data_IF_768947437857
#
_entry.id   IF_768947437857
#
_cell.length_a   1.000
_cell.length_b   1.000
_cell.length_c   1.000
_cell.angle_alpha   90.00
_cell.angle_beta   90.00
_cell.angle_gamma   90.00
#
_symmetry.space_group_name_H-M   'P 1'
#
loop_
_entity.id
_entity.type
_entity.pdbx_description
1 polymer ?
#
# COMPACT_ATOMS: atom_id res chain seq x y z
N UNK A 1 -3.03 -11.06 17.21
CA UNK A 1 -3.83 -12.32 16.73
C UNK A 1 -3.74 -11.54 15.67
N UNK A 2 -3.16 -11.99 14.19
CA UNK A 2 -3.10 -11.34 13.04
C UNK A 2 -4.71 -11.50 12.47
N UNK A 3 -4.86 -10.51 11.62
CA UNK A 3 -6.77 -10.96 10.72
C UNK A 3 -5.75 -11.20 9.48
N UNK A 4 -6.64 -11.97 8.70
CA UNK A 4 -6.97 -11.63 7.81
C UNK A 4 -7.28 -11.36 6.84
N UNK A 5 -6.65 -10.10 5.85
CA UNK A 5 -7.22 -9.12 5.45
C UNK A 5 -8.62 -9.35 4.25
N UNK A 6 -8.54 -10.68 3.78
CA UNK A 6 -9.46 -11.29 2.85
C UNK A 6 -11.00 -11.65 3.40
N UNK A 7 -10.76 -11.26 4.97
CA UNK A 7 -12.30 -11.91 5.46
C UNK A 7 -12.73 -10.57 5.69
N UNK A 8 -12.17 -9.29 5.41
CA UNK A 8 -12.52 -7.59 5.77
C UNK A 8 -12.44 -7.14 4.62
N UNK A 9 -14.56 -6.41 4.88
CA UNK A 9 -14.53 -5.34 4.28
C UNK A 9 -13.87 -4.01 3.82
N UNK A 10 -13.71 -3.19 2.78
CA UNK A 10 -13.48 -1.90 2.71
C UNK A 10 -13.38 -0.94 4.08
N UNK A 11 -14.55 -1.07 4.37
CA UNK A 11 -14.82 -0.54 5.76
C UNK A 11 -14.19 -0.63 6.84
N UNK A 12 -14.17 -2.13 7.02
CA UNK A 12 -13.37 -2.47 7.85
C UNK A 12 -11.36 -2.57 7.85
N UNK A 13 -11.07 -2.52 7.06
CA UNK A 13 -9.75 -1.85 6.69
C UNK A 13 -9.78 -0.76 6.58
N UNK A 14 -10.39 0.10 6.49
CA UNK A 14 -10.33 1.45 6.70
C UNK A 14 -10.10 1.64 8.54
N UNK A 15 -10.80 1.17 8.73
CA UNK A 15 -10.91 1.05 10.28
C UNK A 15 -9.58 0.87 11.01
N UNK A 16 -9.04 -0.46 10.78
CA UNK A 16 -7.80 -0.55 10.86
C UNK A 16 -6.57 -0.24 10.68
N UNK A 17 -6.45 0.79 9.63
CA UNK A 17 -5.55 1.50 9.19
C UNK A 17 -5.37 3.05 10.04
N UNK A 18 -7.02 3.14 9.89
CA UNK A 18 -6.47 4.62 10.65
C UNK A 18 -5.79 4.74 12.05
N UNK A 19 -6.97 3.24 12.78
CA UNK A 19 -6.34 3.27 14.03
C UNK A 19 -4.84 2.38 14.92
N UNK A 20 -3.96 1.74 13.42
CA UNK A 20 -3.20 0.73 13.99
C UNK A 20 -2.05 1.27 13.15
N UNK A 21 -1.90 1.69 11.72
CA UNK A 21 -1.75 2.09 10.62
C UNK A 21 -0.18 3.38 11.22
N UNK A 22 0.93 3.11 10.94
CA UNK A 22 2.03 4.10 11.86
C UNK A 22 1.88 5.11 11.15
N UNK A 23 1.53 5.31 9.55
CA UNK A 23 1.32 6.55 8.65
C UNK A 23 0.67 7.41 8.98
N UNK A 24 -0.14 6.99 10.08
CA UNK A 24 -1.13 7.89 11.08
C UNK A 24 -0.72 9.08 11.64
N UNK A 25 0.85 9.08 12.18
CA UNK A 25 1.34 10.13 12.68
C UNK A 25 1.96 11.03 12.18
N UNK A 26 2.11 10.64 10.84
CA UNK A 26 3.03 11.65 10.04
C UNK A 26 2.52 11.88 8.29
N UNK A 27 1.30 11.64 7.57
CA UNK A 27 0.44 11.50 6.63
C UNK A 27 1.00 11.61 5.65
N UNK A 28 1.81 13.10 5.80
CA UNK A 28 2.40 13.82 4.57
C UNK A 28 3.67 12.74 4.57
N UNK A 29 4.32 12.18 5.16
CA UNK A 29 5.57 11.34 4.68
C UNK A 29 5.00 10.30 3.89
N UNK A 30 3.62 9.63 3.85
CA UNK A 30 3.80 8.76 2.41
C UNK A 30 3.13 9.30 1.77
N UNK A 31 1.85 10.54 1.45
CA UNK A 31 1.28 10.74 0.46
C UNK A 31 1.95 12.03 0.01
N UNK A 32 3.13 12.45 0.45
CA UNK A 32 3.52 13.59 -0.03
C UNK A 32 3.10 14.98 0.58
N UNK A 33 3.22 16.17 -0.23
CA UNK A 33 3.51 17.55 0.77
C UNK A 33 1.81 17.78 -0.51
N UNK A 34 1.57 18.65 0.02
CA UNK A 34 -0.06 19.60 -0.76
C UNK A 34 0.38 19.62 -2.16
N UNK A 35 -0.83 19.72 -2.93
CA UNK A 35 -0.74 19.60 -4.56
C UNK A 35 -0.30 21.09 -5.09
N UNK A 36 0.04 22.14 -4.22
CA UNK A 36 0.03 23.08 -4.01
C UNK A 36 1.63 23.60 -4.13
N UNK A 37 2.57 22.68 -3.24
CA UNK A 37 3.61 22.84 -3.06
C UNK A 37 4.61 21.78 -3.74
N UNK A 38 5.68 22.28 -4.52
CA UNK A 38 6.65 21.52 -5.13
C UNK A 38 7.56 20.44 -4.49
N UNK A 39 7.61 19.36 -4.85
CA UNK A 39 8.66 18.72 -4.25
C UNK A 39 10.18 18.31 -5.39
N UNK A 40 11.22 18.29 -5.15
CA UNK A 40 12.08 17.82 -5.93
C UNK A 40 12.26 16.84 -6.25
N UNK A 41 12.48 16.31 -6.79
CA UNK A 41 12.97 14.83 -7.06
C UNK A 41 13.77 14.14 -6.19
N UNK A 42 14.77 14.59 -5.37
CA UNK A 42 15.42 14.04 -4.83
C UNK A 42 15.03 14.05 -3.38
N UNK A 43 13.80 14.79 -2.89
CA UNK A 43 13.54 15.51 -2.00
C UNK A 43 12.17 14.28 -1.84
N UNK A 44 11.58 13.68 -2.87
CA UNK A 44 10.61 12.68 -3.13
C UNK A 44 10.73 11.67 -3.18
N UNK A 45 12.13 10.96 -3.41
CA UNK A 45 12.85 10.07 -3.32
C UNK A 45 13.00 9.66 -1.45
N UNK A 46 13.67 10.55 -1.35
CA UNK A 46 14.22 10.66 0.18
C UNK A 46 13.38 9.93 1.10
N UNK A 47 11.88 10.70 0.92
CA UNK A 47 10.78 10.66 1.70
C UNK A 47 10.56 9.22 1.70
N UNK A 48 10.29 9.04 0.18
CA UNK A 48 9.45 7.61 0.03
C UNK A 48 10.73 6.61 0.48
N UNK A 49 11.73 6.76 0.87
CA UNK A 49 12.81 5.35 1.05
C UNK A 49 12.24 5.69 2.72
N UNK A 50 12.32 7.02 3.63
CA UNK A 50 11.60 6.98 4.71
C UNK A 50 10.19 6.38 5.17
N UNK A 51 9.85 6.74 4.76
CA UNK A 51 7.79 6.30 4.37
C UNK A 51 8.08 4.56 3.94
N UNK A 52 8.60 3.86 3.77
CA UNK A 52 9.05 2.08 3.13
C UNK A 52 9.45 2.12 4.30
N UNK A 53 10.84 2.42 5.14
CA UNK A 53 10.92 1.96 6.61
C UNK A 53 10.35 1.94 7.78
N UNK A 54 9.37 2.80 7.43
CA UNK A 54 8.05 3.33 8.26
C UNK A 54 7.24 2.43 8.26
N UNK A 55 6.54 1.64 6.89
CA UNK A 55 5.92 0.72 6.70
C UNK A 55 6.11 -0.96 6.98
N UNK A 56 7.89 -0.87 6.82
CA UNK A 56 8.22 -2.48 7.39
C UNK A 56 7.61 -2.86 8.78
N UNK A 57 7.82 -1.89 9.45
CA UNK A 57 7.61 -2.15 10.83
C UNK A 57 6.66 -1.95 11.26
N UNK A 58 5.37 -1.50 10.16
CA UNK A 58 3.58 -1.67 11.05
C UNK A 58 3.13 -2.81 10.97
N UNK A 59 2.29 -2.48 12.33
CA UNK A 59 1.56 -3.47 12.64
C UNK A 59 0.60 -4.22 11.12
N UNK A 60 -0.28 -3.07 10.72
CA UNK A 60 -1.02 -3.58 9.36
C UNK A 60 -0.59 -3.21 7.80
N UNK A 61 0.50 -3.73 8.11
CA UNK A 61 1.20 -3.64 6.78
C UNK A 61 0.60 -5.01 5.60
N UNK A 62 0.20 -6.03 6.21
CA UNK A 62 -1.14 -6.97 5.47
C UNK A 62 -2.01 -6.41 5.13
N UNK A 63 -2.88 -5.47 5.92
CA UNK A 63 -4.14 -4.70 5.83
C UNK A 63 -4.08 -4.11 4.78
N UNK A 64 -3.26 -3.14 5.13
CA UNK A 64 -2.58 -1.99 4.26
C UNK A 64 -2.26 -2.83 2.74
N UNK A 65 -1.24 -3.56 2.38
CA UNK A 65 -1.74 -3.84 1.03
C UNK A 65 -2.80 -4.59 0.37
N UNK A 66 -3.57 -5.08 1.08
CA UNK A 66 -4.44 -5.78 0.68
C UNK A 66 -5.97 -4.77 0.09
N UNK A 67 -5.94 -3.63 0.97
CA UNK A 67 -6.61 -2.12 1.40
C UNK A 67 -6.33 -1.66 -0.47
N UNK A 68 -5.10 -1.26 -0.51
CA UNK A 68 -4.51 -0.93 -1.52
C UNK A 68 -4.14 -1.45 -3.42
N UNK A 69 -4.33 -2.74 -3.12
CA UNK A 69 -4.80 -3.66 -4.12
C UNK A 69 -5.94 -3.43 -4.11
N UNK A 70 -6.76 -3.13 -3.47
CA UNK A 70 -9.03 -3.56 -3.43
C UNK A 70 -9.07 -1.61 -4.62
N UNK A 71 -8.32 -0.50 -3.74
CA UNK A 71 -8.49 1.01 -4.16
C UNK A 71 -7.78 0.99 -5.24
N UNK A 72 -6.31 0.54 -6.06
CA UNK A 72 -5.89 1.08 -6.61
C UNK A 72 -5.42 2.59 -6.23
N UNK A 73 -4.71 3.10 -5.24
CA UNK A 73 -4.34 4.59 -5.50
C UNK A 73 -3.12 4.99 -6.11
N UNK A 74 -3.91 6.67 -6.33
CA UNK A 74 -2.96 7.05 -7.46
C UNK A 74 -2.06 7.87 -7.27
N UNK A 75 -1.41 7.50 -5.80
CA UNK A 75 -0.38 8.59 -5.17
C UNK A 75 0.01 7.42 -3.45
N UNK A 76 0.80 7.93 -3.19
CA UNK A 76 1.15 7.73 -1.82
C UNK A 76 2.35 6.29 -1.56
N UNK A 77 2.67 5.94 -0.38
CA UNK A 77 3.53 5.39 -0.57
C UNK A 77 2.28 4.15 0.79
N UNK A 78 1.61 2.85 -0.07
CA UNK A 78 1.38 1.87 0.49
C UNK A 78 2.13 0.34 0.91
N UNK A 79 1.86 0.31 2.34
CA UNK A 79 2.67 -1.10 2.63
C UNK A 79 4.19 -1.23 1.79
N UNK A 80 4.71 -0.20 1.65
CA UNK A 80 6.26 -0.07 1.48
C UNK A 80 6.10 0.12 -0.24
N UNK A 81 4.89 0.72 -1.05
CA UNK A 81 4.83 0.03 -2.37
C UNK A 81 4.15 1.29 -2.73
N UNK A 82 4.89 2.05 -3.97
CA UNK A 82 4.62 3.51 -4.84
C UNK A 82 3.14 2.77 -5.85
N UNK A 83 1.97 2.81 -6.59
CA UNK A 83 1.38 3.16 -7.25
C UNK A 83 1.71 1.85 -8.42
N UNK A 84 2.81 2.07 -8.64
CA UNK A 84 3.23 1.37 -10.31
C UNK A 84 3.65 0.09 -9.64
N UNK A 85 3.79 -0.27 -8.60
CA UNK A 85 4.43 -1.14 -7.38
C UNK A 85 3.39 -1.94 -7.33
N UNK A 86 2.38 -1.47 -7.27
CA UNK A 86 1.09 -1.98 -6.48
C UNK A 86 0.29 -3.02 -7.77
N UNK A 87 0.48 -1.78 -9.08
CA UNK A 87 -0.08 -2.52 -10.27
C UNK A 87 0.81 -3.38 -10.86
N UNK A 88 1.99 -3.41 -10.79
CA UNK A 88 2.61 -4.89 -11.07
C UNK A 88 2.73 -6.07 -10.28
N UNK A 89 2.11 -5.98 -8.85
CA UNK A 89 1.85 -6.83 -8.31
C UNK A 89 -0.15 -7.34 -8.53
N UNK A 90 -0.30 -6.52 -8.93
CA UNK A 90 -1.49 -7.13 -9.46
C UNK A 90 -1.67 -7.73 -10.75
N UNK A 91 -0.97 -7.60 -11.81
CA UNK A 91 -0.34 -8.04 -13.21
C UNK A 91 0.47 -9.13 -13.11
N UNK A 92 1.01 -9.36 -11.68
CA UNK A 92 2.26 -10.92 -11.32
C UNK A 92 0.57 -11.67 -11.01
N UNK A 93 -0.03 -11.25 -9.83
CA UNK A 93 -1.14 -12.19 -9.46
C UNK A 93 -1.62 -12.52 -10.41
N UNK A 94 -2.35 -12.04 -11.55
CA UNK A 94 -3.57 -12.23 -12.35
C UNK A 94 -2.79 -12.95 -13.64
N UNK A 95 -1.60 -13.25 -13.60
CA UNK A 95 -0.71 -14.53 -15.05
C UNK A 95 -0.26 -15.70 -13.89
N UNK A 96 -0.03 -15.74 -12.51
CA UNK A 96 -0.44 -16.15 -11.79
C UNK A 96 -1.58 -17.80 -12.04
N UNK A 97 -2.42 -16.82 -11.94
CA UNK A 97 -3.70 -17.36 -11.87
C UNK A 97 -4.41 -17.74 -13.00
N UNK A 98 -3.74 -17.27 -14.02
CA UNK A 98 -4.01 -17.64 -15.47
C UNK A 98 -3.43 -18.82 -15.53
N UNK A 99 -2.19 -19.28 -15.36
CA UNK A 99 -1.62 -20.04 -15.16
C UNK A 99 -1.62 -21.40 -14.47
N UNK A 100 -2.36 -20.99 -13.40
CA UNK A 100 -2.87 -22.15 -12.28
C UNK A 100 -4.02 -22.71 -13.33
N UNK A 101 -5.11 -21.85 -13.66
CA UNK A 101 -5.98 -22.36 -14.28
C UNK A 101 -6.03 -22.94 -15.61
N UNK A 102 -5.08 -22.96 -16.44
CA UNK A 102 -4.05 -23.70 -17.59
C UNK A 102 -3.65 -24.99 -17.01
N UNK A 103 -3.12 -25.12 -16.03
CA UNK A 103 -2.72 -26.48 -15.73
C UNK A 103 -3.67 -27.69 -15.05
N UNK A 104 -4.93 -27.03 -14.78
CA UNK A 104 -6.07 -27.81 -14.56
C UNK A 104 -7.08 -27.92 -15.41
N UNK A 105 -7.02 -26.95 -16.38
CA UNK A 105 -7.48 -27.70 -17.98
C UNK A 105 -6.79 -28.39 -18.23
#
# INVERSE_FOLDING_TARGET
MSVDPSTLSLGGLVTELAERGECRHDPDLHMGPDAFEDEPLAERLARQDVAREVCEDCPVWALCLDYALRIRPAFGVWAGHLPRELAALQREARTLAAAALEEVA
#
